data_IF_071948552319
#
_entry.id   IF_071948552319
#
_cell.length_a   1.000
_cell.length_b   1.000
_cell.length_c   1.000
_cell.angle_alpha   90.00
_cell.angle_beta   90.00
_cell.angle_gamma   90.00
#
_symmetry.space_group_name_H-M   'P 1'
#
loop_
_entity.id
_entity.type
_entity.pdbx_description
1 polymer ?
#
# COMPACT_ATOMS: atom_id res chain seq x y z
N UNK A 1 -12.70 3.29 -3.49
CA UNK A 1 -13.09 2.50 -4.19
C UNK A 1 -14.61 2.06 -3.60
N UNK A 2 -15.74 1.22 -4.70
CA UNK A 2 -16.44 0.47 -3.90
C UNK A 2 -16.27 -0.39 -3.01
N UNK A 3 -16.84 -0.71 -1.59
CA UNK A 3 -16.82 -1.71 -0.85
C UNK A 3 -15.57 -0.92 -0.05
N UNK A 4 -15.20 -0.34 -0.17
CA UNK A 4 -14.14 0.34 0.92
C UNK A 4 -14.78 0.87 1.76
N UNK A 5 -13.81 0.55 3.44
CA UNK A 5 -14.11 0.26 4.54
C UNK A 5 -13.08 1.18 5.19
N UNK A 6 -12.94 2.16 6.11
CA UNK A 6 -11.51 2.86 6.63
C UNK A 6 -11.80 4.57 7.04
N UNK A 7 -10.30 4.28 7.47
CA UNK A 7 -10.20 6.18 7.48
C UNK A 7 -9.39 6.30 6.26
N UNK A 8 -9.37 7.29 5.35
CA UNK A 8 -8.61 7.52 4.79
C UNK A 8 -7.57 8.20 4.49
N UNK A 9 -6.39 7.64 4.03
CA UNK A 9 -5.17 8.39 4.62
C UNK A 9 -4.92 9.83 3.90
N UNK A 10 -4.60 10.87 3.71
CA UNK A 10 -4.28 12.39 3.64
C UNK A 10 -2.85 12.50 2.94
N UNK A 11 -2.68 12.80 2.02
CA UNK A 11 -1.18 12.99 1.66
C UNK A 11 -0.81 14.69 1.45
N UNK A 12 -0.45 15.60 1.99
CA UNK A 12 -0.58 16.72 2.37
C UNK A 12 1.00 17.12 2.44
N UNK A 13 0.92 18.44 1.27
CA UNK A 13 2.57 18.71 1.04
C UNK A 13 2.03 20.08 0.74
N UNK A 14 3.27 20.97 1.95
CA UNK A 14 3.08 22.53 1.43
C UNK A 14 4.15 22.64 0.54
N UNK A 15 3.23 23.56 -0.61
CA UNK A 15 4.29 24.10 -1.72
C UNK A 15 4.56 25.53 -1.45
N UNK A 16 3.97 26.47 -0.19
CA UNK A 16 4.47 27.45 0.14
C UNK A 16 5.59 27.91 1.00
N UNK A 17 5.85 29.15 0.48
CA UNK A 17 7.19 29.36 1.36
C UNK A 17 7.24 29.49 3.28
N UNK A 18 5.98 29.41 3.63
CA UNK A 18 5.60 29.80 4.95
C UNK A 18 4.94 28.72 5.41
N UNK A 19 5.01 28.21 6.90
CA UNK A 19 4.30 26.87 7.28
C UNK A 19 3.20 27.09 7.98
N UNK A 20 2.60 25.49 7.33
CA UNK A 20 0.93 26.03 8.03
C UNK A 20 0.86 24.85 8.92
N UNK A 21 0.05 25.82 9.83
CA UNK A 21 -0.11 25.07 11.06
C UNK A 21 -1.90 24.22 10.72
N UNK A 22 -1.79 22.97 10.98
CA UNK A 22 -2.90 21.55 10.92
C UNK A 22 -2.90 21.68 12.45
N UNK A 23 -4.52 21.22 12.73
CA UNK A 23 -4.58 20.98 14.30
C UNK A 23 -6.32 19.94 13.83
N UNK A 24 -6.15 18.81 14.85
CA UNK A 24 -7.39 17.97 15.04
C UNK A 24 -8.61 18.43 14.58
N UNK A 25 -9.83 18.44 13.80
CA UNK A 25 -10.83 18.76 13.88
C UNK A 25 -10.90 19.78 12.59
N UNK A 26 -10.02 20.45 12.10
CA UNK A 26 -9.89 21.03 11.09
C UNK A 26 -10.37 20.87 9.80
N UNK A 27 -11.70 21.19 8.71
CA UNK A 27 -11.80 20.67 7.57
C UNK A 27 -10.48 20.73 6.72
N UNK A 28 -10.19 19.75 6.23
CA UNK A 28 -9.27 20.09 4.90
C UNK A 28 -9.25 19.28 3.81
N UNK A 29 -10.74 18.72 3.79
CA UNK A 29 -11.02 18.06 2.61
C UNK A 29 -12.30 18.04 2.75
N UNK A 30 -12.96 16.79 1.37
CA UNK A 30 -14.28 16.51 1.15
C UNK A 30 -14.11 15.39 0.45
N UNK A 31 -15.77 14.52 0.23
CA UNK A 31 -15.67 13.72 -0.12
C UNK A 31 -17.12 13.90 -1.68
N UNK A 32 -16.88 13.91 -2.57
CA UNK A 32 -17.59 13.57 -3.46
C UNK A 32 -18.27 11.82 -4.16
N UNK A 33 -18.94 11.58 -3.97
CA UNK A 33 -19.69 9.98 -4.55
C UNK A 33 -20.17 10.01 -5.88
N UNK A 34 -19.88 9.16 -6.60
CA UNK A 34 -20.38 9.51 -7.94
C UNK A 34 -20.94 7.50 -7.65
N UNK A 35 -22.06 7.47 -8.54
CA UNK A 35 -22.74 6.38 -8.64
C UNK A 35 -22.22 5.40 -9.88
N UNK A 36 -22.62 3.92 -9.14
CA UNK A 36 -21.96 2.88 -10.35
C UNK A 36 -23.57 2.80 -11.34
N UNK A 37 -23.15 2.60 -12.32
CA UNK A 37 -24.31 1.94 -13.30
C UNK A 37 -24.72 0.65 -12.67
N UNK A 38 -23.75 0.05 -12.03
CA UNK A 38 -23.86 -1.35 -11.84
C UNK A 38 -23.35 -2.18 -10.61
N UNK A 39 -23.69 -2.88 -9.63
CA UNK A 39 -22.87 -3.35 -8.87
C UNK A 39 -21.25 -3.35 -9.10
N UNK A 40 -20.68 -3.09 -8.25
CA UNK A 40 -18.90 -3.77 -8.32
C UNK A 40 -18.61 -5.46 -8.49
N UNK A 41 -18.37 -5.87 -9.54
CA UNK A 41 -18.27 -7.49 -9.14
C UNK A 41 -16.96 -8.19 -8.42
N UNK A 42 -16.11 -7.19 -7.95
CA UNK A 42 -15.17 -7.41 -7.41
C UNK A 42 -14.96 -5.99 -6.57
N UNK A 43 -15.57 -6.09 -5.34
CA UNK A 43 -15.16 -4.64 -4.50
C UNK A 43 -14.13 -4.76 -4.16
N UNK A 44 -13.94 -3.44 -3.38
CA UNK A 44 -12.21 -3.44 -2.59
C UNK A 44 -12.59 -4.09 -1.02
N UNK A 45 -11.86 -4.73 -0.91
CA UNK A 45 -11.84 -5.49 0.27
C UNK A 45 -10.46 -6.98 0.54
N UNK A 46 -10.66 -8.01 1.01
CA UNK A 46 -9.38 -9.22 1.27
C UNK A 46 -9.55 -10.45 -0.11
N UNK A 47 -10.82 -10.16 -0.17
CA UNK A 47 -11.01 -11.00 -1.39
C UNK A 47 -10.40 -10.69 -2.59
N UNK A 48 -10.75 -9.34 -2.95
CA UNK A 48 -10.02 -8.78 -3.70
C UNK A 48 -8.26 -8.63 -4.13
N UNK A 49 -7.64 -9.19 -2.61
CA UNK A 49 -6.34 -8.77 -2.21
C UNK A 49 -6.06 -7.07 -1.68
N UNK A 50 -6.89 -6.87 -1.61
CA UNK A 50 -7.34 -5.06 -1.21
C UNK A 50 -5.80 -4.81 -0.03
N UNK A 51 -5.14 -3.49 0.19
CA UNK A 51 -4.16 -3.39 1.20
C UNK A 51 -4.57 -3.00 2.44
N UNK A 52 -5.40 -1.71 1.69
CA UNK A 52 -5.98 -0.58 3.33
C UNK A 52 -7.36 -1.22 3.80
N UNK A 53 -7.75 -2.59 3.10
CA UNK A 53 -9.09 -2.93 3.97
C UNK A 53 -9.54 -2.32 5.78
N UNK A 54 -10.41 -1.56 6.07
CA UNK A 54 -10.56 -1.61 7.61
C UNK A 54 -10.06 -1.08 8.39
N UNK A 55 -8.83 -0.23 7.59
CA UNK A 55 -7.93 1.01 8.24
C UNK A 55 -8.40 1.81 9.10
N UNK A 56 -7.37 1.43 10.13
CA UNK A 56 -7.52 2.68 11.46
C UNK A 56 -6.42 3.65 10.98
N UNK A 57 -6.18 5.05 11.08
CA UNK A 57 -4.93 6.51 11.27
C UNK A 57 -4.84 5.91 9.96
N UNK A 58 -3.37 6.86 9.65
CA UNK A 58 -2.86 6.75 8.59
C UNK A 58 -1.99 5.86 8.69
N UNK A 59 -1.86 5.18 7.34
CA UNK A 59 -1.13 4.18 7.02
C UNK A 59 0.12 4.20 5.90
N UNK A 60 1.62 3.93 6.19
CA UNK A 60 2.12 3.68 5.06
C UNK A 60 2.05 2.89 3.90
N UNK A 61 2.84 3.18 2.91
CA UNK A 61 2.47 2.39 1.66
C UNK A 61 3.37 1.08 2.00
N UNK A 62 2.16 0.29 1.49
CA UNK A 62 2.32 -1.20 1.30
C UNK A 62 2.77 -1.62 -0.08
N UNK A 63 3.45 -0.98 -1.10
CA UNK A 63 3.93 -0.85 -2.12
C UNK A 63 5.22 -2.22 -2.25
N UNK A 64 5.88 -2.30 -1.49
CA UNK A 64 6.80 -3.74 -1.08
C UNK A 64 6.15 -5.25 -1.22
N UNK A 65 4.80 -5.17 -0.81
CA UNK A 65 4.01 -6.20 -0.75
C UNK A 65 3.54 -6.74 -2.67
N UNK A 66 3.58 -5.81 -3.30
CA UNK A 66 3.10 -6.06 -4.78
C UNK A 66 4.47 -6.89 -5.15
N UNK A 67 3.95 -8.15 -5.85
CA UNK A 67 4.81 -9.35 -6.61
C UNK A 67 5.76 -8.29 -7.78
N UNK A 68 5.87 -7.76 -8.20
CA UNK A 68 6.55 -6.61 -9.36
C UNK A 68 7.81 -6.24 -8.49
N UNK A 69 7.99 -6.35 -7.44
CA UNK A 69 8.72 -6.10 -6.67
C UNK A 69 9.57 -6.89 -5.91
N UNK A 70 9.01 -8.45 -5.87
CA UNK A 70 9.30 -9.20 -4.93
C UNK A 70 10.77 -9.71 -5.98
N UNK A 71 12.12 -9.33 -5.45
CA UNK A 71 13.42 -9.96 -5.73
C UNK A 71 13.37 -11.30 -5.38
N UNK A 72 13.54 -12.02 -6.84
CA UNK A 72 13.76 -13.54 -6.71
C UNK A 72 15.06 -14.00 -5.96
N UNK A 73 15.15 -13.96 -5.08
CA UNK A 73 16.26 -14.17 -3.95
C UNK A 73 16.29 -15.79 -4.00
N UNK A 74 15.32 -16.62 -4.67
CA UNK A 74 15.78 -17.94 -4.98
C UNK A 74 16.54 -18.42 -6.07
N UNK A 75 17.75 -17.43 -6.53
CA UNK A 75 18.39 -17.97 -7.25
C UNK A 75 19.87 -17.29 -6.81
N UNK A 76 20.56 -17.00 -5.70
CA UNK A 76 21.44 -16.76 -5.25
C UNK A 76 22.49 -17.55 -4.03
N UNK A 77 21.04 -18.34 -3.64
CA UNK A 77 22.03 -19.23 -3.02
C UNK A 77 21.86 -20.74 -2.72
N UNK A 78 22.02 -21.18 -4.35
CA UNK A 78 21.93 -22.71 -4.76
C UNK A 78 23.67 -22.62 -5.62
N UNK A 79 24.07 -21.33 -5.53
CA UNK A 79 25.73 -21.63 -6.11
C UNK A 79 27.10 -22.21 -5.23
N UNK A 80 26.72 -21.37 -3.77
CA UNK A 80 27.87 -22.04 -2.99
C UNK A 80 28.25 -22.92 -1.98
N UNK A 81 27.83 -24.30 -2.62
CA UNK A 81 28.04 -25.38 -1.62
C UNK A 81 27.98 -26.59 -3.20
N UNK A 82 29.19 -26.23 -3.62
CA UNK A 82 30.10 -27.74 -4.08
C UNK A 82 31.22 -26.99 -4.56
N UNK A 83 32.41 -27.45 -4.14
CA UNK A 83 33.29 -28.44 -4.05
C UNK A 83 34.49 -27.74 -3.12
N UNK A 84 34.86 -28.05 -1.79
CA UNK A 84 36.14 -28.34 -1.57
C UNK A 84 36.25 -29.57 -0.34
N UNK A 85 36.08 -30.48 -1.03
CA UNK A 85 36.65 -31.54 -0.53
C UNK A 85 38.15 -32.62 -1.09
N UNK A 86 38.65 -32.41 -0.36
CA UNK A 86 40.31 -32.80 -0.56
C UNK A 86 40.60 -33.81 -1.20
N UNK A 87 41.90 -33.99 -1.77
CA UNK A 87 42.58 -35.19 -2.15
C UNK A 87 43.87 -34.61 -2.14
N UNK A 88 45.08 -35.50 -0.99
CA UNK A 88 46.71 -34.79 -1.05
C UNK A 88 47.26 -33.90 -0.81
#
# INVERSE_FOLDING_TARGET
DPGYRGQITLELSNLGAAPVALSPGMRVSQLVFTELKSDSTRPYGSERGSKYQDQAGPRASKIQDDPEFGVDTAAEDATNHDTDNGSQ
#
